data_IF_821228094545
#
_entry.id   IF_821228094545
#
_cell.length_a   1.000
_cell.length_b   1.000
_cell.length_c   1.000
_cell.angle_alpha   90.00
_cell.angle_beta   90.00
_cell.angle_gamma   90.00
#
_symmetry.space_group_name_H-M   'P 1'
#
loop_
_entity.id
_entity.type
_entity.pdbx_description
1 polymer ?
#
# COMPACT_ATOMS: atom_id res chain seq x y z
N UNK A 1 10.41 8.38 -7.31
CA UNK A 1 9.29 8.48 -6.45
C UNK A 1 9.48 8.99 -5.48
N UNK A 2 8.83 9.36 -4.23
CA UNK A 2 8.76 9.86 -3.25
C UNK A 2 7.95 8.59 -2.76
N UNK A 3 8.01 7.76 -1.59
CA UNK A 3 7.34 6.60 -0.97
C UNK A 3 7.27 7.04 0.58
N UNK A 4 6.20 7.07 0.98
CA UNK A 4 5.88 7.50 2.34
C UNK A 4 5.09 5.88 2.34
N UNK A 5 5.36 5.59 4.00
CA UNK A 5 4.52 3.86 3.88
C UNK A 5 4.00 3.97 5.34
N UNK A 6 2.88 3.95 5.50
CA UNK A 6 2.22 4.00 7.32
C UNK A 6 1.64 2.50 7.48
N UNK A 7 2.07 2.19 8.57
CA UNK A 7 1.90 0.72 8.95
C UNK A 7 0.83 0.91 9.90
N UNK A 8 -0.33 0.19 9.41
CA UNK A 8 -1.46 0.45 10.84
C UNK A 8 -2.72 -0.93 10.55
N UNK A 9 -3.14 -0.86 11.81
CA UNK A 9 -4.02 -2.17 11.65
C UNK A 9 -5.38 -1.84 11.93
N UNK A 10 -6.30 -2.01 10.96
CA UNK A 10 -7.67 -1.68 10.94
C UNK A 10 -8.42 -3.23 10.69
N UNK A 11 -9.59 -2.63 11.77
CA UNK A 11 -10.00 -4.29 12.02
C UNK A 11 -8.81 -4.79 12.95
N UNK A 12 -8.97 -6.08 12.40
CA UNK A 12 -8.33 -7.19 12.58
C UNK A 12 -7.11 -7.62 11.89
N UNK A 13 -6.53 -6.30 10.62
CA UNK A 13 -5.76 -7.12 9.98
C UNK A 13 -5.08 -5.69 9.78
N UNK A 14 -3.24 -6.45 9.92
CA UNK A 14 -2.61 -4.98 9.57
C UNK A 14 -2.70 -4.60 7.50
N UNK A 15 -2.22 -3.34 7.89
CA UNK A 15 -2.12 -2.63 6.05
C UNK A 15 -1.17 -1.69 6.20
N UNK A 16 -0.41 -1.82 4.97
CA UNK A 16 0.53 -0.74 4.46
C UNK A 16 -0.39 0.35 3.61
N UNK A 17 0.05 1.22 4.18
CA UNK A 17 -0.53 2.46 3.37
C UNK A 17 0.40 3.53 2.59
N UNK A 18 0.56 3.06 1.29
CA UNK A 18 1.63 3.87 0.73
C UNK A 18 1.39 4.94 -0.24
N UNK A 19 1.67 6.24 -0.06
CA UNK A 19 1.45 7.23 -0.54
C UNK A 19 2.54 7.89 -0.59
N UNK A 20 2.65 9.00 -2.01
CA UNK A 20 3.73 9.38 -2.43
C UNK A 20 3.75 10.00 -3.66
N UNK A 21 5.04 10.93 -3.86
CA UNK A 21 4.71 11.95 -5.24
C UNK A 21 5.65 11.17 -6.16
N UNK A 22 5.59 11.17 -7.38
CA UNK A 22 6.41 10.81 -8.53
C UNK A 22 6.48 12.26 -9.29
N UNK A 23 7.76 12.27 -9.70
CA UNK A 23 8.09 13.38 -10.20
C UNK A 23 8.23 13.41 -11.82
N UNK A 24 8.73 12.15 -12.41
CA UNK A 24 8.53 12.42 -13.78
C UNK A 24 7.27 12.41 -13.98
N UNK A 25 6.14 11.42 -13.50
CA UNK A 25 4.85 11.60 -14.27
C UNK A 25 3.86 12.85 -12.98
N UNK A 26 4.68 14.34 -12.58
CA UNK A 26 3.68 14.88 -11.73
C UNK A 26 2.62 14.12 -11.02
N UNK A 27 2.48 13.15 -11.11
CA UNK A 27 1.54 12.48 -10.22
C UNK A 27 1.33 12.21 -8.48
N UNK A 28 0.62 12.43 -7.64
CA UNK A 28 0.16 11.32 -6.63
C UNK A 28 -0.21 10.19 -6.77
N UNK A 29 0.13 8.99 -6.23
CA UNK A 29 -0.17 7.66 -6.02
C UNK A 29 -0.41 7.29 -4.72
N UNK A 30 -1.58 6.71 -4.57
CA UNK A 30 -1.66 5.57 -3.57
C UNK A 30 -2.13 4.07 -3.20
N UNK A 31 -1.47 3.36 -2.49
CA UNK A 31 -2.30 2.00 -2.73
C UNK A 31 -2.18 1.26 -0.98
N UNK A 32 -2.67 0.57 -0.76
CA UNK A 32 -2.96 -0.11 0.65
C UNK A 32 -2.66 -1.20 0.12
N UNK A 33 -2.19 -2.04 0.79
CA UNK A 33 -2.05 -3.41 0.96
C UNK A 33 -2.36 -4.03 1.81
N UNK A 34 -2.72 -5.41 2.15
CA UNK A 34 -2.93 -6.22 3.58
C UNK A 34 -1.75 -6.73 3.85
N UNK A 35 -0.76 -6.38 4.95
CA UNK A 35 0.18 -6.57 5.49
C UNK A 35 -1.00 -8.09 6.33
N UNK A 36 -0.22 -9.24 5.73
CA UNK A 36 -0.53 -10.18 6.07
C UNK A 36 0.13 -10.88 7.45
N UNK A 37 -0.93 -10.45 8.91
CA UNK A 37 0.06 -10.83 10.06
C UNK A 37 0.29 -12.35 10.05
N UNK A 38 1.88 -12.59 10.22
CA UNK A 38 1.87 -13.60 10.46
C UNK A 38 1.46 -15.08 11.30
N UNK A 39 0.12 -15.26 11.28
CA UNK A 39 -0.82 -15.86 11.74
C UNK A 39 -0.66 -17.15 10.45
N UNK A 40 0.19 -18.16 11.04
CA UNK A 40 0.07 -19.33 10.69
C UNK A 40 -0.16 -19.59 9.13
N UNK A 41 0.70 -19.33 8.09
CA UNK A 41 0.85 -20.57 7.12
C UNK A 41 0.59 -21.81 7.53
N UNK A 42 -0.79 -22.24 7.68
CA UNK A 42 -1.44 -23.33 7.04
C UNK A 42 -1.52 -23.29 5.57
N UNK A 43 -0.09 -23.67 5.40
CA UNK A 43 0.16 -25.02 5.37
C UNK A 43 -1.21 -25.34 4.31
N UNK A 44 -1.20 -25.39 2.91
CA UNK A 44 -2.18 -25.91 2.27
C UNK A 44 -1.86 -27.66 2.17
N UNK A 45 -2.46 -27.79 3.01
CA UNK A 45 -2.44 -29.44 3.28
C UNK A 45 -3.22 -29.74 1.87
N UNK A 46 -2.11 -29.80 0.60
CA UNK A 46 -2.31 -30.62 -0.57
C UNK A 46 -2.00 -32.53 0.22
N UNK A 47 -3.52 -33.20 0.34
CA UNK A 47 -3.38 -34.23 0.47
C UNK A 47 -2.92 -34.93 -0.52
N UNK A 48 -2.12 -35.46 -0.26
CA UNK A 48 -1.30 -36.08 -1.54
C UNK A 48 -1.57 -37.45 -1.72
N UNK A 49 -2.29 -37.53 -2.86
CA UNK A 49 -3.07 -39.00 -3.44
C UNK A 49 -3.05 -38.41 -5.16
N UNK A 50 -2.92 -37.46 -5.76
CA UNK A 50 -2.90 -37.09 -6.84
C UNK A 50 -1.52 -36.67 -8.27
N UNK A 51 -0.83 -37.51 -7.76
CA UNK A 51 0.34 -37.88 -8.72
C UNK A 51 0.33 -37.36 -10.21
N UNK A 52 0.23 -36.05 -10.35
CA UNK A 52 0.52 -35.80 -11.93
C UNK A 52 1.50 -35.07 -11.88
N UNK A 53 2.60 -35.59 -12.43
CA UNK A 53 4.56 -35.11 -11.95
C UNK A 53 4.60 -34.27 -13.65
N UNK A 54 3.69 -34.02 -14.02
CA UNK A 54 3.83 -32.52 -15.39
C UNK A 54 3.45 -31.14 -14.86
N UNK A 55 3.04 -30.92 -13.57
CA UNK A 55 2.76 -29.55 -13.05
C UNK A 55 3.78 -28.82 -11.84
N UNK A 56 4.83 -28.55 -12.94
CA UNK A 56 6.08 -28.16 -12.61
C UNK A 56 6.57 -26.50 -12.64
N UNK A 57 5.56 -25.47 -12.78
CA UNK A 57 6.24 -24.38 -13.25
C UNK A 57 5.34 -23.31 -12.77
N UNK A 58 4.46 -23.40 -11.85
CA UNK A 58 3.58 -22.30 -11.73
C UNK A 58 3.68 -22.01 -10.13
N UNK A 59 4.76 -21.40 -9.82
CA UNK A 59 4.52 -20.62 -8.42
C UNK A 59 3.62 -19.92 -8.61
N UNK A 60 2.57 -20.28 -8.91
CA UNK A 60 1.53 -19.17 -8.56
C UNK A 60 1.93 -18.26 -7.14
N UNK A 61 2.38 -17.04 -7.48
CA UNK A 61 2.68 -16.05 -6.32
C UNK A 61 1.43 -15.70 -5.77
N UNK A 62 1.19 -15.83 -4.59
CA UNK A 62 0.07 -15.73 -4.22
C UNK A 62 -0.49 -14.34 -4.51
N UNK A 63 -1.45 -14.10 -4.81
CA UNK A 63 -1.93 -12.72 -5.32
C UNK A 63 -1.66 -11.64 -4.50
N UNK A 64 -1.46 -10.46 -4.74
CA UNK A 64 -1.00 -9.38 -3.80
C UNK A 64 -2.29 -8.58 -3.94
N UNK A 65 -2.76 -9.06 -2.12
CA UNK A 65 -4.31 -8.65 -1.78
C UNK A 65 -3.86 -7.07 -1.61
N UNK A 66 -3.89 -6.38 -2.56
CA UNK A 66 -4.15 -5.14 -2.47
C UNK A 66 -5.71 -4.56 -2.39
N UNK A 67 -5.96 -3.66 -0.84
CA UNK A 67 -7.21 -3.50 -1.04
C UNK A 67 -7.44 -2.27 -1.29
N UNK A 68 -6.98 -1.70 -2.00
CA UNK A 68 -6.64 -0.47 -3.04
C UNK A 68 -5.85 -0.20 -3.89
N UNK A 69 -5.70 0.17 -5.10
CA UNK A 69 -5.13 0.54 -5.65
C UNK A 69 -5.19 1.62 -6.57
N UNK A 70 -4.11 2.90 -6.41
CA UNK A 70 -5.00 4.08 -7.85
C UNK A 70 -4.77 4.01 -9.05
N UNK A 71 -3.75 2.75 -9.91
CA UNK A 71 -3.51 2.51 -10.65
C UNK A 71 -5.21 1.97 -11.52
N UNK A 72 -6.15 1.22 -10.76
CA UNK A 72 -6.95 0.88 -10.69
C UNK A 72 -8.41 1.42 -10.55
N UNK A 73 -8.00 2.85 -9.97
CA UNK A 73 -8.90 3.79 -9.78
C UNK A 73 -8.76 4.90 -11.43
N UNK A 74 -9.55 4.93 -12.04
CA UNK A 74 -9.12 5.73 -13.27
C UNK A 74 -9.82 7.18 -12.95
N UNK A 75 -10.47 7.32 -11.92
CA UNK A 75 -11.05 8.53 -11.41
C UNK A 75 -9.38 9.44 -10.39
N UNK A 76 -8.68 8.60 -10.03
CA UNK A 76 -7.36 9.10 -8.85
C UNK A 76 -6.52 9.81 -9.97
N UNK A 77 -6.15 9.78 -11.54
CA UNK A 77 -5.15 9.90 -12.36
C UNK A 77 -5.52 11.42 -12.69
N UNK A 78 -4.56 12.33 -12.12
CA UNK A 78 -4.79 13.43 -11.76
C UNK A 78 -5.15 13.98 -10.86
N UNK A 79 -5.86 13.06 -9.62
CA UNK A 79 -6.32 13.33 -8.69
C UNK A 79 -5.29 13.99 -7.43
N UNK A 80 -5.47 15.25 -6.46
CA UNK A 80 -4.58 15.58 -5.13
C UNK A 80 -5.55 14.52 -4.18
N UNK A 81 -4.32 15.04 -2.92
CA UNK A 81 -4.30 14.32 -1.40
C UNK A 81 -6.03 14.52 -0.97
N UNK A 82 -6.84 15.32 -1.58
CA UNK A 82 -7.92 15.77 -1.14
C UNK A 82 -8.67 14.29 -1.14
N UNK A 83 -8.85 13.82 -2.57
CA UNK A 83 -9.68 12.68 -2.82
C UNK A 83 -8.82 11.50 -2.15
N UNK A 84 -7.79 11.84 -2.22
CA UNK A 84 -7.05 9.97 -1.28
C UNK A 84 -7.26 9.92 -0.14
N UNK A 85 -7.33 11.46 1.04
CA UNK A 85 -7.87 11.59 1.83
C UNK A 85 -9.19 11.28 2.08
N UNK A 86 -9.83 11.43 1.05
CA UNK A 86 -11.98 10.96 1.01
C UNK A 86 -11.69 9.49 1.28
N UNK A 87 -10.84 8.81 0.06
CA UNK A 87 -11.38 7.67 -0.19
C UNK A 87 -10.69 6.79 0.88
N UNK A 88 -9.74 6.90 1.97
CA UNK A 88 -9.00 5.94 2.50
C UNK A 88 -9.91 6.05 3.93
N UNK A 89 -10.50 7.89 4.13
CA UNK A 89 -12.07 7.73 5.06
C UNK A 89 -13.08 6.60 4.39
N UNK A 90 -13.59 6.64 3.49
CA UNK A 90 -14.54 6.14 3.04
C UNK A 90 -13.81 4.51 3.14
N UNK A 91 -12.61 4.00 3.26
CA UNK A 91 -12.05 2.67 3.56
C UNK A 91 -12.13 2.79 4.92
N UNK A 92 -12.03 3.56 5.99
CA UNK A 92 -12.44 3.69 7.37
C UNK A 92 -10.87 3.43 7.83
N UNK A 93 -9.88 3.60 7.06
CA UNK A 93 -8.62 4.15 7.47
C UNK A 93 -7.95 5.46 7.87
N UNK A 94 -7.58 5.59 8.85
CA UNK A 94 -7.17 6.88 9.42
C UNK A 94 -5.74 7.16 9.04
N UNK A 95 -5.11 8.08 8.29
CA UNK A 95 -4.09 8.58 7.92
C UNK A 95 -3.40 9.50 8.92
N UNK A 96 -2.39 9.27 9.38
CA UNK A 96 -1.77 10.81 9.87
C UNK A 96 -1.49 11.64 8.98
N UNK A 97 -2.29 13.49 9.37
CA UNK A 97 -2.03 14.31 8.59
C UNK A 97 -0.82 14.80 8.39
N UNK A 98 0.78 14.53 9.34
CA UNK A 98 2.19 14.70 8.63
C UNK A 98 2.54 13.66 7.40
N UNK A 99 1.58 12.79 7.02
CA UNK A 99 2.40 12.03 5.71
C UNK A 99 1.75 12.29 4.52
N UNK A 100 0.79 13.32 4.98
CA UNK A 100 0.11 14.19 3.35
C UNK A 100 0.86 15.45 3.56
N UNK A 101 0.78 16.12 4.87
CA UNK A 101 1.58 17.35 4.86
C UNK A 101 3.34 17.12 4.13
N UNK A 102 4.18 15.73 4.46
CA UNK A 102 5.60 15.60 3.81
C UNK A 102 5.22 15.11 2.53
N UNK A 103 4.41 14.36 1.65
CA UNK A 103 4.08 14.14 0.38
C UNK A 103 3.75 15.82 -0.27
N UNK A 104 3.08 16.63 0.04
CA UNK A 104 2.50 17.80 -0.31
C UNK A 104 4.29 18.68 -0.03
N UNK A 105 5.25 18.35 0.79
CA UNK A 105 6.34 19.47 0.97
C UNK A 105 7.33 18.74 -0.03
N UNK A 106 7.07 17.39 -0.39
CA UNK A 106 8.00 16.10 -1.35
C UNK A 106 7.93 17.05 -2.81
N UNK A 107 6.40 16.98 -3.29
CA UNK A 107 6.08 18.22 -4.53
C UNK A 107 6.72 19.30 -4.35
N UNK A 108 6.28 19.99 -3.54
CA UNK A 108 6.86 21.75 -4.18
C UNK A 108 8.13 21.88 -3.62
N UNK A 109 9.06 20.70 -2.86
CA UNK A 109 10.38 20.94 -3.47
C UNK A 109 11.14 19.62 -4.51
N UNK A 110 10.17 19.35 -4.99
CA UNK A 110 10.29 18.30 -6.14
C UNK A 110 11.18 17.01 -5.88
N UNK A 111 11.30 16.27 -4.49
CA UNK A 111 11.80 15.72 -3.99
C UNK A 111 11.32 14.21 -4.26
N UNK A 112 12.36 13.31 -4.68
CA UNK A 112 12.16 11.83 -4.57
C UNK A 112 13.23 11.08 -4.68
N UNK A 113 13.06 9.74 -4.71
CA UNK A 113 13.39 8.22 -3.81
C UNK A 113 13.94 8.51 -2.05
N UNK A 114 13.20 9.82 -1.78
CA UNK A 114 12.88 9.51 -0.34
C UNK A 114 11.64 8.51 0.00
N UNK A 115 12.32 7.58 1.32
CA UNK A 115 11.36 6.96 1.39
C UNK A 115 11.30 7.55 3.16
N UNK A 116 10.14 7.06 3.84
CA UNK A 116 9.77 7.68 4.83
C UNK A 116 9.11 6.66 5.59
N UNK A 117 8.88 6.20 6.83
CA UNK A 117 7.94 5.29 7.35
C UNK A 117 7.62 5.83 8.48
N UNK A 118 6.06 5.70 8.43
CA UNK A 118 4.70 6.44 9.65
C UNK A 118 4.34 5.46 10.66
N UNK A 119 4.20 5.68 11.50
CA UNK A 119 3.81 4.52 13.00
C UNK A 119 2.68 5.38 12.98
N UNK A 120 1.63 4.63 13.41
CA UNK A 120 0.30 4.59 14.38
C UNK A 120 0.30 6.07 15.08
N UNK A 121 0.98 6.18 15.82
CA UNK A 121 1.15 7.68 16.72
C UNK A 121 1.29 8.36 15.89
N UNK A 122 1.41 8.89 14.58
CA UNK A 122 2.06 9.97 13.34
C UNK A 122 3.47 10.51 13.53
N UNK A 123 4.22 9.99 14.56
CA UNK A 123 5.94 9.71 14.32
C UNK A 123 6.38 9.08 12.60
N UNK A 124 7.44 9.51 12.78
CA UNK A 124 8.00 8.79 11.04
C UNK A 124 9.50 9.11 11.68
N UNK A 125 10.01 8.08 10.28
CA UNK A 125 11.21 7.73 10.25
C UNK A 125 11.68 8.41 8.78
N UNK A 126 12.67 8.59 8.41
CA UNK A 126 12.83 8.87 6.46
C UNK A 126 13.74 10.24 6.48
#
# INVERSE_FOLDING_TARGET
MSQHHFQTVHGTNAIDVVLGWDRPLHHFFLWVEHLRAPVAQTAGVVDADTEDPDLCDSVEEPPEDFMYHNLDDGASMGAGLSYFRRKLAELGITVPETMFTQVLRDKALNIGNRHVVYRPDGTFEG
#
